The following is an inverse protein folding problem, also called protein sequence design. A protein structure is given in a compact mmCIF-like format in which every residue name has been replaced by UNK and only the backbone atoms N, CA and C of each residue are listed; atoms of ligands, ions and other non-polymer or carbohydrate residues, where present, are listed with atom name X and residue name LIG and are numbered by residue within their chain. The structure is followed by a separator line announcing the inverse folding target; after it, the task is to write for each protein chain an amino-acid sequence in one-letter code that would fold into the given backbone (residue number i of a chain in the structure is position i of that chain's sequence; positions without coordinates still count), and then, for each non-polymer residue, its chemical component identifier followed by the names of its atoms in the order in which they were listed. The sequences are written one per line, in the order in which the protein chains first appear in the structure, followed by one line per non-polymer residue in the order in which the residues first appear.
data_IF_524531075314
#
_entry.id   IF_524531075314
#
_cell.length_a   1.000
_cell.length_b   1.000
_cell.length_c   1.000
_cell.angle_alpha   90.00
_cell.angle_beta   90.00
_cell.angle_gamma   90.00
#
_symmetry.space_group_name_H-M   'P 1'
#
loop_
_entity.id
_entity.type
_entity.pdbx_description
1 polymer ?
#
# COMPACT_ATOMS: atom_id res chain seq x y z
N UNK A 1 -17.30 -0.56 -9.13
CA UNK A 1 -15.97 -1.08 -7.62
C UNK A 1 -16.65 0.48 -6.86
N UNK A 2 -16.55 -0.96 -5.81
CA UNK A 2 -16.48 0.33 -4.81
C UNK A 2 -15.55 0.14 -3.83
N UNK A 3 -14.66 1.47 -3.79
CA UNK A 3 -13.80 1.33 -2.56
C UNK A 3 -13.84 1.51 -1.27
N UNK A 4 -13.17 0.76 0.05
CA UNK A 4 -13.24 1.51 1.58
C UNK A 4 -12.77 3.06 1.42
N UNK A 5 -13.95 3.39 1.97
CA UNK A 5 -13.57 4.91 3.10
C UNK A 5 -13.98 5.02 4.55
N UNK A 6 -13.32 5.52 4.97
CA UNK A 6 -13.55 5.86 6.25
C UNK A 6 -13.20 7.37 6.59
N UNK A 7 -13.92 7.84 8.10
CA UNK A 7 -13.61 8.95 8.17
C UNK A 7 -12.64 8.86 9.56
N UNK A 8 -12.52 7.82 9.84
CA UNK A 8 -11.49 7.73 10.49
C UNK A 8 -10.09 7.25 10.47
N UNK A 9 -9.10 7.87 11.05
CA UNK A 9 -7.58 7.17 10.75
C UNK A 9 -7.78 5.84 11.11
N UNK A 10 -7.03 4.90 10.06
CA UNK A 10 -6.96 3.41 10.38
C UNK A 10 -5.91 3.45 10.14
N UNK A 11 -4.95 2.23 11.31
CA UNK A 11 -3.38 1.92 11.24
C UNK A 11 -3.39 0.96 9.76
N UNK A 12 -2.53 1.68 8.99
CA UNK A 12 -2.00 1.03 7.84
C UNK A 12 -0.74 0.61 8.13
N UNK A 13 -0.41 -1.11 7.89
CA UNK A 13 0.78 -1.42 7.48
C UNK A 13 1.32 -1.96 6.35
N UNK A 14 2.40 -1.76 5.78
CA UNK A 14 2.77 -1.62 4.26
C UNK A 14 4.11 -2.49 4.51
N UNK A 15 4.22 -3.41 3.33
CA UNK A 15 5.82 -3.81 3.28
C UNK A 15 6.28 -3.22 1.90
N UNK A 16 7.07 -2.44 2.27
CA UNK A 16 7.81 -1.61 0.84
C UNK A 16 9.01 -2.16 0.14
N UNK A 17 9.48 -1.97 -0.78
CA UNK A 17 10.87 -2.03 -1.28
C UNK A 17 11.58 -0.74 -1.28
N UNK A 18 13.41 -0.69 -1.16
CA UNK A 18 14.38 0.36 -0.94
C UNK A 18 13.61 1.31 -1.79
N UNK A 19 13.41 1.46 -3.26
CA UNK A 19 12.88 2.48 -4.22
C UNK A 19 11.64 3.23 -3.85
N UNK A 20 10.85 2.50 -2.66
CA UNK A 20 9.70 3.46 -2.01
C UNK A 20 10.03 4.16 -0.93
N UNK A 21 10.75 2.98 -0.45
CA UNK A 21 11.42 3.58 1.19
C UNK A 21 11.91 4.58 0.96
N UNK A 22 13.02 5.02 0.10
CA UNK A 22 13.24 6.25 -0.27
C UNK A 22 12.88 7.36 -0.81
N UNK A 23 11.49 7.30 -1.51
CA UNK A 23 10.95 8.50 -1.56
C UNK A 23 9.79 8.76 -0.30
N UNK A 24 9.79 7.17 0.37
CA UNK A 24 8.61 7.94 1.42
C UNK A 24 9.44 8.53 2.61
N UNK A 25 11.24 8.36 2.85
CA UNK A 25 11.52 9.15 3.79
C UNK A 25 11.58 10.28 3.46
N UNK A 26 11.75 10.76 2.17
CA UNK A 26 11.86 12.24 2.06
C UNK A 26 10.36 12.63 2.05
N UNK A 27 9.19 11.80 1.48
CA UNK A 27 8.01 12.77 1.68
C UNK A 27 6.99 11.66 2.41
N UNK A 28 6.73 12.19 3.75
CA UNK A 28 5.97 10.50 4.56
C UNK A 28 4.96 10.98 4.03
N UNK A 29 4.30 9.47 3.88
CA UNK A 29 2.21 8.97 3.32
C UNK A 29 1.73 9.52 4.46
N UNK A 30 2.36 9.32 5.86
CA UNK A 30 1.49 9.78 7.07
C UNK A 30 1.98 10.71 8.03
N UNK A 31 1.77 11.79 8.72
CA UNK A 31 2.15 12.42 9.80
C UNK A 31 3.38 11.51 10.36
N UNK A 32 2.47 10.64 11.27
CA UNK A 32 3.07 9.31 12.14
C UNK A 32 3.96 8.67 11.42
N UNK A 33 3.95 8.15 10.37
CA UNK A 33 4.74 7.29 9.48
C UNK A 33 6.43 6.33 10.42
N UNK A 34 6.55 5.48 10.56
CA UNK A 34 7.40 4.62 10.85
C UNK A 34 7.93 4.22 10.04
N UNK A 35 9.04 3.68 9.66
CA UNK A 35 9.81 3.27 8.74
C UNK A 35 10.86 2.26 9.53
N UNK A 36 10.82 0.85 8.93
CA UNK A 36 11.61 -0.77 10.31
C UNK A 36 11.74 -1.00 9.08
N UNK A 37 13.20 -1.41 8.92
CA UNK A 37 13.95 -2.62 7.95
C UNK A 37 13.17 -3.78 8.34
N UNK A 38 13.22 -4.62 7.14
CA UNK A 38 12.57 -6.33 7.30
C UNK A 38 14.18 -6.95 6.67
N UNK A 39 14.13 -8.28 7.54
CA UNK A 39 15.18 -9.30 7.20
C UNK A 39 15.49 -9.67 5.74
N UNK A 40 14.82 -9.14 5.04
CA UNK A 40 14.82 -9.31 3.51
C UNK A 40 15.08 -8.13 2.50
N UNK A 41 16.04 -6.89 3.22
CA UNK A 41 15.92 -6.08 2.63
C UNK A 41 14.74 -5.06 2.24
N UNK A 42 13.55 -5.39 2.47
CA UNK A 42 12.63 -4.69 2.17
C UNK A 42 12.36 -4.00 4.05
N UNK A 43 11.03 -2.98 3.87
CA UNK A 43 10.62 -2.37 4.71
C UNK A 43 9.46 -2.22 5.09
N UNK A 44 9.08 -2.33 6.67
CA UNK A 44 8.01 -2.35 7.01
C UNK A 44 7.34 -0.50 7.54
N UNK A 45 6.16 0.04 6.89
CA UNK A 45 6.17 0.92 7.19
C UNK A 45 4.33 0.92 7.61
N UNK A 46 4.06 1.81 8.89
CA UNK A 46 3.41 1.91 9.41
C UNK A 46 3.17 3.09 9.68
N UNK A 47 1.57 3.38 9.80
CA UNK A 47 0.83 5.00 10.26
C UNK A 47 -0.57 4.50 10.00
N UNK A 48 -1.09 5.78 10.16
CA UNK A 48 -2.65 6.42 10.51
C UNK A 48 -3.16 6.93 9.12
N UNK A 49 -4.01 7.17 8.41
CA UNK A 49 -4.74 7.67 7.74
C UNK A 49 -6.40 7.11 7.50
N UNK A 50 -7.21 8.20 7.33
CA UNK A 50 -8.31 7.40 6.14
C UNK A 50 -8.28 7.01 5.30
N UNK A 51 -8.82 5.88 4.88
CA UNK A 51 -9.16 5.14 3.70
C UNK A 51 -10.00 5.57 2.99
N UNK A 52 -9.28 5.81 1.24
CA UNK A 52 -10.32 6.79 0.38
C UNK A 52 -9.72 6.00 -0.80
N UNK A 53 -10.91 6.47 -2.14
CA UNK A 53 -10.53 5.86 -3.51
C UNK A 53 -9.25 6.61 -3.37
N UNK A 54 -8.73 7.16 -3.46
CA UNK A 54 -7.76 8.36 -3.69
C UNK A 54 -5.99 7.21 -3.36
N UNK A 55 -6.43 6.89 -1.77
CA UNK A 55 -5.43 6.46 -1.37
C UNK A 55 -5.23 4.98 -1.93
N UNK A 56 -6.60 3.96 -2.51
CA UNK A 56 -6.60 2.87 -3.04
C UNK A 56 -5.80 3.09 -4.61
N UNK A 57 -6.05 4.09 -5.21
CA UNK A 57 -5.12 4.01 -6.68
C UNK A 57 -3.98 4.89 -6.63
N UNK A 58 -3.97 5.46 -5.44
CA UNK A 58 -2.31 5.52 -5.04
C UNK A 58 -1.04 4.26 -4.57
N UNK A 59 -1.98 3.07 -4.06
CA UNK A 59 -1.47 1.68 -3.55
C UNK A 59 -1.56 1.04 -4.63
N UNK A 60 -1.86 0.84 -5.80
CA UNK A 60 -2.03 0.34 -6.87
C UNK A 60 -1.01 1.11 -7.66
N UNK A 61 -0.36 2.74 -7.75
CA UNK A 61 0.30 2.59 -8.70
C UNK A 61 2.01 2.64 -8.39
N UNK A 62 2.02 2.32 -7.12
CA UNK A 62 3.20 1.60 -6.27
C UNK A 62 3.31 -0.08 -7.20
N UNK A 63 2.49 -0.29 -7.58
CA UNK A 63 2.99 -1.47 -7.87
C UNK A 63 3.72 -3.23 -7.50
N UNK A 64 4.93 -3.16 -7.62
CA UNK A 64 5.50 -4.23 -6.96
C UNK A 64 6.66 -3.56 -6.13
N UNK A 65 6.31 -2.62 -5.60
CA UNK A 65 7.20 -1.88 -4.91
C UNK A 65 6.41 -1.50 -3.38
N UNK A 66 5.02 -2.55 -3.31
CA UNK A 66 4.85 -2.05 -2.09
C UNK A 66 3.83 -3.87 -2.06
N UNK A 67 3.25 -3.95 -0.63
CA UNK A 67 2.09 -5.08 -0.81
C UNK A 67 1.64 -4.63 1.08
N UNK A 68 0.34 -4.32 0.52
CA UNK A 68 -0.43 -4.12 1.86
C UNK A 68 -0.47 -5.24 3.05
N UNK A 69 -0.55 -4.99 4.30
CA UNK A 69 -0.38 -6.03 5.04
C UNK A 69 -1.46 -6.06 6.06
N UNK A 70 -2.07 -5.18 6.52
CA UNK A 70 -3.00 -4.57 7.24
C UNK A 70 -3.80 -2.97 6.66
N UNK A 71 -5.00 -2.87 6.98
CA UNK A 71 -5.88 -3.85 7.46
C UNK A 71 -6.26 -5.28 6.36
N UNK A 72 -6.63 -6.30 6.98
CA UNK A 72 -6.79 -7.37 5.42
C UNK A 72 -7.75 -6.93 4.75
N UNK A 73 -8.77 -6.10 4.84
CA UNK A 73 -9.66 -6.20 3.47
C UNK A 73 -9.45 -4.90 2.67
N UNK A 74 -8.16 -4.66 3.19
CA UNK A 74 -7.84 -3.61 2.28
C UNK A 74 -6.69 -4.77 1.63
N UNK A 75 -6.11 -5.09 1.62
CA UNK A 75 -5.08 -6.32 1.44
C UNK A 75 -5.81 -7.27 0.40
N UNK A 76 -6.99 -7.61 0.49
CA UNK A 76 -7.94 -8.61 0.14
C UNK A 76 -8.39 -7.76 -1.59
N UNK A 77 -8.68 -6.74 -0.94
CA UNK A 77 -9.26 -5.58 -2.52
C UNK A 77 -7.96 -5.47 -2.94
N UNK A 78 -6.64 -5.29 -2.80
CA UNK A 78 -5.28 -4.86 -3.83
C UNK A 78 -5.01 -6.17 -4.43
N UNK A 79 -4.95 -7.30 -3.52
CA UNK A 79 -4.94 -8.70 -4.09
C UNK A 79 -5.51 -9.01 -5.85
N UNK A 80 -6.86 -8.52 -5.73
CA UNK A 80 -8.06 -8.88 -6.21
C UNK A 80 -8.00 -7.84 -7.39
N UNK A 81 -7.49 -6.77 -6.80
CA UNK A 81 -6.91 -5.42 -8.21
C UNK A 81 -5.61 -5.97 -8.79
N UNK A 82 -4.89 -6.72 -8.44
CA UNK A 82 -3.61 -6.83 -8.75
C UNK A 82 -3.66 -7.80 -9.60
N UNK A 83 -4.44 -9.11 -9.29
CA UNK A 83 -4.54 -10.54 -10.67
C UNK A 83 -5.81 -10.03 -11.46
N UNK A 84 -6.47 -9.05 -11.35
CA UNK A 84 -7.10 -8.29 -12.64
C UNK A 84 -5.97 -7.45 -13.64
N UNK A 85 -4.93 -6.77 -13.03
CA UNK A 85 -4.22 -6.03 -13.76
C UNK A 85 -3.34 -6.85 -14.51
N UNK A 86 -2.86 -8.35 -13.19
CA UNK A 86 -1.89 -9.27 -14.46
C UNK A 86 -2.73 -10.00 -15.79
N UNK A 87 -4.14 -9.95 -15.02
CA UNK A 87 -4.72 -10.79 -16.35
C UNK A 87 -4.75 -10.27 -17.60
N UNK A 88 -4.73 -8.89 -17.54
CA UNK A 88 -4.72 -7.65 -18.66
C UNK A 88 -3.49 -7.88 -19.73
N UNK A 89 -2.23 -8.53 -18.90
CA UNK A 89 -1.11 -8.20 -19.13
C UNK A 89 -1.00 -9.66 -19.66
N UNK A 90 -1.81 -10.56 -19.32
CA UNK A 90 -1.43 -12.24 -19.87
C UNK A 90 -2.01 -12.38 -20.99
N UNK A 91 -3.13 -11.26 -21.56
CA UNK A 91 -4.13 -11.66 -22.32
C UNK A 91 -2.96 -11.64 -23.76
N UNK A 92 -3.60 -12.26 -24.88
CA UNK A 92 -2.65 -12.67 -26.17
C UNK A 92 -3.77 -11.74 -27.14
#
# INVERSE_FOLDING_TARGET
LISQTSEYPVQLKLRISQVLYERLYENALTADQQLQPTADGWWLMTGCLPLSQGLDLWLLSQGEHLEVLEPIELREQMATSAKRMAALYEKN
#
